data_IF_126099477957
#
_entry.id   IF_126099477957
#
_cell.length_a   1.000
_cell.length_b   1.000
_cell.length_c   1.000
_cell.angle_alpha   90.00
_cell.angle_beta   90.00
_cell.angle_gamma   90.00
#
_symmetry.space_group_name_H-M   'P 1'
#
loop_
_entity.id
_entity.type
_entity.pdbx_description
1 polymer ?
#
# COMPACT_ATOMS: atom_id res chain seq x y z
N UNK A 1 -25.59 -30.87 -7.02
CA UNK A 1 -25.68 -29.77 -7.66
C UNK A 1 -25.36 -28.72 -7.48
N UNK A 2 -25.92 -27.87 -6.62
CA UNK A 2 -26.26 -26.31 -6.01
C UNK A 2 -25.14 -25.92 -5.75
N UNK A 3 -24.48 -26.79 -4.80
CA UNK A 3 -23.43 -26.73 -4.00
C UNK A 3 -22.03 -26.34 -4.68
N UNK A 4 -21.28 -26.75 -6.18
CA UNK A 4 -20.42 -26.69 -6.61
C UNK A 4 -20.69 -25.67 -7.54
N UNK A 5 -22.44 -24.67 -7.66
CA UNK A 5 -22.10 -23.44 -8.24
C UNK A 5 -21.37 -22.10 -7.62
N UNK A 6 -22.07 -22.55 -6.62
CA UNK A 6 -21.51 -21.51 -4.97
C UNK A 6 -19.95 -21.36 -5.30
N UNK A 7 -19.62 -22.21 -5.25
CA UNK A 7 -18.04 -22.02 -5.06
C UNK A 7 -17.17 -21.85 -6.54
N UNK A 8 -17.84 -22.12 -7.52
CA UNK A 8 -17.43 -21.81 -8.94
C UNK A 8 -17.46 -19.84 -8.63
N UNK A 9 -18.51 -19.41 -8.54
CA UNK A 9 -18.49 -18.68 -8.46
C UNK A 9 -18.02 -17.53 -7.13
N UNK A 10 -17.38 -18.24 -6.16
CA UNK A 10 -16.64 -17.41 -5.05
C UNK A 10 -14.86 -17.24 -6.18
N UNK A 11 -14.92 -18.62 -6.48
CA UNK A 11 -13.59 -18.87 -7.50
C UNK A 11 -13.46 -17.35 -8.68
N UNK A 12 -14.35 -17.71 -9.34
CA UNK A 12 -14.84 -16.91 -10.67
C UNK A 12 -14.60 -15.00 -10.31
N UNK A 13 -15.14 -14.71 -8.98
CA UNK A 13 -15.41 -13.47 -8.28
C UNK A 13 -13.71 -13.40 -8.03
N UNK A 14 -13.31 -14.68 -7.08
CA UNK A 14 -11.90 -13.91 -6.85
C UNK A 14 -11.14 -14.11 -7.75
N UNK A 15 -10.59 -14.12 -9.02
CA UNK A 15 -10.14 -13.80 -10.25
C UNK A 15 -10.06 -12.54 -10.54
N UNK A 16 -11.19 -11.72 -10.81
CA UNK A 16 -11.43 -10.44 -11.28
C UNK A 16 -11.08 -9.56 -9.89
N UNK A 17 -10.71 -9.72 -8.96
CA UNK A 17 -10.19 -9.08 -7.83
C UNK A 17 -8.79 -8.80 -8.09
N UNK A 18 -8.54 -9.93 -8.87
CA UNK A 18 -6.75 -9.84 -8.52
C UNK A 18 -5.97 -8.68 -9.66
N UNK A 19 -6.38 -8.56 -10.34
CA UNK A 19 -6.13 -7.21 -11.46
C UNK A 19 -6.64 -6.13 -10.98
N UNK A 20 -7.66 -5.93 -10.01
CA UNK A 20 -8.03 -4.99 -9.46
C UNK A 20 -6.93 -4.61 -8.07
N UNK A 21 -6.57 -5.44 -7.26
CA UNK A 21 -6.03 -5.44 -5.98
C UNK A 21 -4.51 -5.21 -6.43
N UNK A 22 -3.84 -6.12 -7.56
CA UNK A 22 -2.38 -5.24 -8.22
C UNK A 22 -2.59 -3.99 -9.00
N UNK A 23 -3.22 -3.17 -9.24
CA UNK A 23 -3.71 -2.00 -9.82
C UNK A 23 -3.41 -1.17 -9.14
N UNK A 24 -3.94 -1.37 -8.10
CA UNK A 24 -4.09 -0.36 -6.76
C UNK A 24 -2.96 -0.59 -5.92
N UNK A 25 -2.43 -2.07 -5.86
CA UNK A 25 -0.89 -2.09 -5.26
C UNK A 25 -0.14 -1.36 -6.05
N UNK A 26 0.17 -1.05 -7.54
CA UNK A 26 0.82 -0.25 -8.09
C UNK A 26 0.77 1.19 -7.86
N UNK A 27 -0.67 1.43 -7.54
CA UNK A 27 -0.79 3.27 -8.17
C UNK A 27 -0.23 3.50 -6.29
N UNK A 28 -0.70 2.53 -5.60
CA UNK A 28 -0.49 2.67 -4.00
C UNK A 28 1.21 2.93 -3.77
N UNK A 29 2.39 1.92 -4.06
CA UNK A 29 3.63 1.73 -4.56
C UNK A 29 4.11 2.90 -4.75
N UNK A 30 3.51 3.69 -6.07
CA UNK A 30 3.55 4.34 -6.90
C UNK A 30 3.96 6.49 -6.25
N UNK A 31 2.87 6.65 -5.40
CA UNK A 31 2.20 7.66 -4.63
C UNK A 31 2.90 7.29 -3.15
N UNK A 32 3.24 6.11 -2.88
CA UNK A 32 3.67 6.35 -1.66
C UNK A 32 4.93 6.94 -1.34
N UNK A 33 5.59 6.38 -2.88
CA UNK A 33 7.02 6.66 -3.49
C UNK A 33 7.70 7.83 -3.68
N UNK A 34 6.96 8.70 -4.10
CA UNK A 34 6.57 9.97 -4.14
C UNK A 34 6.39 11.06 -2.83
N UNK A 35 5.87 10.84 -2.29
CA UNK A 35 5.15 11.56 -0.88
C UNK A 35 6.61 11.25 -0.25
N UNK A 36 7.31 9.75 0.11
CA UNK A 36 8.50 9.79 1.21
C UNK A 36 9.59 10.47 0.05
N UNK A 37 9.81 10.72 -0.83
CA UNK A 37 10.77 11.28 -1.74
C UNK A 37 10.66 13.43 -1.15
N UNK A 38 8.83 13.35 -1.19
CA UNK A 38 8.74 14.51 -0.76
C UNK A 38 9.41 14.70 0.42
N UNK A 39 9.46 13.92 1.37
CA UNK A 39 9.69 13.87 2.95
C UNK A 39 11.24 13.54 3.28
N UNK A 40 12.01 13.83 2.23
CA UNK A 40 13.36 13.16 2.98
C UNK A 40 13.56 14.33 3.38
N UNK A 41 13.20 14.98 3.96
CA UNK A 41 13.87 15.96 5.48
C UNK A 41 12.82 15.81 6.73
N UNK A 42 12.43 14.50 6.69
CA UNK A 42 11.53 14.27 7.51
C UNK A 42 12.97 13.52 8.57
N UNK A 43 12.95 14.37 9.88
CA UNK A 43 13.26 13.41 11.18
C UNK A 43 13.41 11.91 11.21
N UNK A 44 11.72 11.96 11.73
CA UNK A 44 11.86 10.44 11.69
C UNK A 44 11.32 9.55 10.56
N UNK A 45 12.18 8.50 10.48
CA UNK A 45 11.99 7.64 9.39
C UNK A 45 10.30 6.66 9.75
N UNK A 46 10.13 6.39 10.91
CA UNK A 46 9.28 5.81 10.87
C UNK A 46 7.60 6.68 11.17
N UNK A 47 8.01 7.85 11.84
CA UNK A 47 6.69 8.54 11.58
C UNK A 47 6.47 9.37 10.11
N UNK A 48 7.35 9.53 9.20
CA UNK A 48 7.45 9.47 7.82
C UNK A 48 6.89 8.46 7.16
N UNK A 49 7.48 7.48 6.99
CA UNK A 49 6.74 6.18 6.55
C UNK A 49 5.03 6.21 7.07
N UNK A 50 4.38 6.17 7.98
CA UNK A 50 3.37 6.11 8.48
C UNK A 50 2.30 7.80 7.90
N UNK A 51 3.12 8.02 8.04
CA UNK A 51 2.71 9.62 7.03
C UNK A 51 2.60 9.24 5.76
N UNK A 52 3.60 9.35 4.82
CA UNK A 52 3.72 8.82 3.83
C UNK A 52 2.36 7.28 3.18
N UNK A 53 2.46 6.52 4.00
CA UNK A 53 1.37 5.69 3.67
C UNK A 53 0.03 5.80 3.99
N UNK A 54 -0.65 6.59 5.23
CA UNK A 54 -1.41 7.24 5.64
C UNK A 54 -2.23 7.95 4.58
N UNK A 55 -1.64 9.11 4.04
CA UNK A 55 -1.75 10.23 2.80
C UNK A 55 -2.66 9.32 2.16
N UNK A 56 -1.20 8.36 1.46
CA UNK A 56 -1.53 7.38 -0.09
C UNK A 56 -3.31 6.50 0.48
N UNK A 57 -3.04 6.17 1.54
CA UNK A 57 -4.34 5.50 1.84
C UNK A 57 -5.67 6.54 1.51
N UNK A 58 -5.63 7.75 1.85
CA UNK A 58 -6.58 8.42 1.92
C UNK A 58 -6.86 9.02 0.76
N UNK A 59 -5.88 9.22 -0.20
CA UNK A 59 -5.87 10.13 -1.72
C UNK A 59 -6.80 8.86 -2.42
N UNK A 60 -6.02 7.47 -2.06
CA UNK A 60 -6.70 6.43 -3.10
C UNK A 60 -7.95 5.94 -2.71
N UNK A 61 -8.74 6.41 -1.25
CA UNK A 61 -10.11 6.14 -1.06
C UNK A 61 -10.50 6.84 -1.84
N UNK A 62 -10.10 8.22 -1.51
CA UNK A 62 -11.25 9.50 -1.93
C UNK A 62 -11.14 9.43 -3.73
N UNK A 63 -10.32 9.18 -4.25
CA UNK A 63 -10.08 8.73 -5.69
C UNK A 63 -10.68 7.87 -6.23
N UNK A 64 -10.72 7.09 -5.33
CA UNK A 64 -11.69 4.99 -6.01
C UNK A 64 -12.79 5.39 -5.50
N UNK A 65 -13.21 6.32 -4.90
CA UNK A 65 -14.94 6.11 -4.29
C UNK A 65 -15.23 7.34 -5.47
N UNK A 66 -14.82 8.44 -5.47
CA UNK A 66 -15.15 9.03 -7.01
C UNK A 66 -14.98 8.40 -8.25
N UNK A 67 -14.42 7.48 -8.45
CA UNK A 67 -14.00 6.52 -9.83
C UNK A 67 -15.18 5.92 -9.60
N UNK A 68 -15.59 5.63 -8.66
CA UNK A 68 -16.99 4.05 -8.97
C UNK A 68 -17.82 4.95 -8.71
N UNK A 69 -18.49 6.03 -8.84
CA UNK A 69 -19.30 6.75 -8.64
C UNK A 69 -20.27 7.23 -9.82
N UNK A 70 -18.81 7.00 -11.08
CA UNK A 70 -19.59 7.03 -12.67
C UNK A 70 -20.64 8.37 -12.71
N UNK A 71 -20.00 9.85 -12.10
CA UNK A 71 -20.77 10.72 -12.00
C UNK A 71 -21.61 11.17 -10.60
N UNK A 72 -21.85 9.71 -10.28
CA UNK A 72 -22.90 10.25 -8.95
C UNK A 72 -22.30 10.79 -7.64
N UNK A 73 -22.75 10.35 -6.28
CA UNK A 73 -22.49 10.96 -5.02
C UNK A 73 -20.76 10.07 -4.85
N UNK A 74 -20.16 10.47 -4.44
CA UNK A 74 -18.94 9.56 -3.54
C UNK A 74 -19.42 7.90 -3.07
N UNK A 75 -18.74 7.14 -3.69
CA UNK A 75 -19.17 5.35 -3.47
C UNK A 75 -18.13 4.90 -2.30
N UNK A 76 -17.94 4.64 -1.51
CA UNK A 76 -16.99 4.61 -0.60
C UNK A 76 -16.51 3.76 -0.39
N UNK A 77 -17.51 2.14 -1.33
CA UNK A 77 -17.31 0.53 -1.60
C UNK A 77 -15.95 0.92 -2.48
N UNK A 78 -15.35 1.28 -3.60
CA UNK A 78 -15.18 1.96 -4.68
C UNK A 78 -13.62 1.92 -4.14
N UNK A 79 -13.84 3.19 -2.83
CA UNK A 79 -12.30 3.34 -2.26
C UNK A 79 -11.88 1.99 -1.49
N UNK A 80 -12.60 1.28 -0.66
CA UNK A 80 -11.72 0.44 0.59
C UNK A 80 -10.50 0.31 0.10
N UNK A 81 -10.93 -0.63 -1.47
CA UNK A 81 -9.44 -1.38 -2.03
C UNK A 81 -8.06 -0.80 -1.43
N UNK A 82 -7.97 0.83 -1.43
CA UNK A 82 -6.99 1.29 -1.27
C UNK A 82 -5.97 0.98 -0.03
N UNK A 83 -7.06 2.03 1.08
CA UNK A 83 -6.51 1.48 2.13
C UNK A 83 -6.13 -0.51 2.71
N UNK A 84 -7.06 -1.34 1.47
CA UNK A 84 -6.21 -2.56 2.68
C UNK A 84 -5.09 -2.75 1.94
N UNK A 85 -5.00 -2.56 0.57
CA UNK A 85 -3.42 -2.93 -0.45
C UNK A 85 -2.50 -1.72 0.55
N UNK A 86 -2.94 -0.33 1.40
CA UNK A 86 -1.86 0.41 1.55
C UNK A 86 -1.15 -0.14 2.74
N UNK A 87 -1.73 -1.16 3.93
CA UNK A 87 -1.61 -2.22 4.94
C UNK A 87 -0.17 -2.54 4.53
N UNK A 88 -0.28 -3.63 3.01
CA UNK A 88 0.51 -4.45 2.67
C UNK A 88 1.82 -3.64 2.44
N UNK A 89 1.95 -2.37 1.41
CA UNK A 89 2.67 -1.11 0.85
C UNK A 89 3.30 -0.47 2.34
N UNK A 90 2.96 -0.49 3.25
CA UNK A 90 3.39 0.09 4.59
C UNK A 90 3.94 -1.46 5.37
N UNK A 91 3.53 -2.26 5.61
CA UNK A 91 4.20 -3.69 6.17
C UNK A 91 5.65 -3.50 5.08
N UNK A 92 5.93 -3.52 3.88
CA UNK A 92 7.13 -3.80 2.96
C UNK A 92 7.58 -2.89 3.04
N UNK A 93 6.93 -1.64 3.33
CA UNK A 93 8.26 -0.52 4.15
C UNK A 93 8.75 -0.97 5.48
N UNK A 94 8.14 -0.91 6.58
CA UNK A 94 8.66 -1.52 7.60
C UNK A 94 9.67 -2.41 7.77
N UNK A 95 9.71 -3.58 7.08
CA UNK A 95 10.76 -4.25 6.70
C UNK A 95 11.51 -3.57 6.17
N UNK A 96 11.87 -2.80 4.75
CA UNK A 96 12.89 -2.45 4.66
C UNK A 96 13.27 -1.15 4.72
N UNK A 97 12.80 -0.70 6.16
CA UNK A 97 13.31 0.36 6.85
C UNK A 97 14.83 -0.53 7.81
N UNK A 98 14.07 -1.71 8.33
CA UNK A 98 14.23 -2.70 8.95
C UNK A 98 16.01 -3.12 8.44
N UNK A 99 15.95 -3.70 7.73
CA UNK A 99 16.87 -4.11 7.00
C UNK A 99 17.98 -2.69 6.46
N UNK A 100 18.05 -1.74 6.33
CA UNK A 100 18.66 -0.55 6.08
C UNK A 100 19.46 -0.08 7.45
N UNK A 101 18.30 -0.65 8.62
CA UNK A 101 19.09 0.00 9.92
C UNK A 101 20.28 -1.10 10.18
N UNK A 102 19.73 -2.36 10.03
CA UNK A 102 20.59 -3.42 10.07
C UNK A 102 21.97 -3.33 9.59
N UNK A 103 21.44 -3.47 8.09
CA UNK A 103 22.67 -2.89 7.11
C UNK A 103 23.92 -1.77 7.53
N UNK A 104 23.34 -0.77 8.24
CA UNK A 104 23.99 0.53 8.65
C UNK A 104 24.86 0.02 10.13
N UNK A 105 24.20 -0.69 10.88
CA UNK A 105 25.22 -0.80 12.01
C UNK A 105 26.11 -2.12 12.02
N UNK A 106 26.34 -2.95 10.83
CA UNK A 106 26.82 -3.54 10.25
C UNK A 106 28.28 -3.06 9.97
N UNK A 107 27.84 -2.10 9.06
CA UNK A 107 28.53 -1.45 8.63
C UNK A 107 29.68 -0.33 9.48
N UNK A 108 28.85 0.26 10.45
CA UNK A 108 29.70 0.52 11.89
C UNK A 108 30.70 0.11 12.15
N UNK A 109 30.40 -1.25 13.03
CA UNK A 109 31.21 -2.23 13.78
C UNK A 109 32.19 -2.28 12.93
N UNK A 110 32.21 -2.64 11.56
CA UNK A 110 33.34 -2.88 10.80
C UNK A 110 34.20 -1.81 10.70
N UNK A 111 34.04 -0.60 10.89
CA UNK A 111 34.69 0.59 10.66
C UNK A 111 35.62 0.68 12.18
N UNK A 112 35.06 0.13 13.07
CA UNK A 112 35.09 0.59 14.94
C UNK A 112 36.89 -0.88 14.58
N UNK A 113 36.45 -1.72 13.95
CA UNK A 113 36.99 -2.84 14.10
C UNK A 113 38.56 -3.18 13.30
N UNK A 114 38.54 -2.13 12.11
CA UNK A 114 39.90 -2.16 11.36
C UNK A 114 40.51 -0.93 11.47
#
# INVERSE_FOLDING_TARGET
MAQTEGVKRLWEAGMDIIPYALGALLACGIVSRILLWLMKRFPDDVIRLALANGLTAVIGFVIGGFGAANGGPFEPAGGLIYPVVQIVVFGIDLLALKGRRAAKAAARAEREEG
#
